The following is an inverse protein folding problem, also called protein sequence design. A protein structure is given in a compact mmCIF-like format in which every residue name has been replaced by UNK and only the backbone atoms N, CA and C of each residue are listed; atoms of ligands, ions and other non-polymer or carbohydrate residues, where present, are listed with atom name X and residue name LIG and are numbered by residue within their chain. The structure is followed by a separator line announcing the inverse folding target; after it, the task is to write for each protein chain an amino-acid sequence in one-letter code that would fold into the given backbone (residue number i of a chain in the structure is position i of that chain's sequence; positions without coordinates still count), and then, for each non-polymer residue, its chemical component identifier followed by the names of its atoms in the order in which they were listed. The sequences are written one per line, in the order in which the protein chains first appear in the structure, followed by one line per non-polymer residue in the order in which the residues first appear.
data_IF_678272851929
#
_entry.id   IF_678272851929
#
_cell.length_a   1.000
_cell.length_b   1.000
_cell.length_c   1.000
_cell.angle_alpha   90.00
_cell.angle_beta   90.00
_cell.angle_gamma   90.00
#
_symmetry.space_group_name_H-M   'P 1'
#
loop_
_entity.id
_entity.type
_entity.pdbx_description
1 polymer ?
#
# COMPACT_ATOMS: atom_id res chain seq x y z
N UNK A 1 -32.21 -10.48 25.92
CA UNK A 1 -32.19 -9.97 24.03
C UNK A 1 -30.20 -10.60 23.69
N UNK A 2 -30.85 -11.30 22.95
CA UNK A 2 -29.26 -11.97 22.47
C UNK A 2 -28.98 -11.06 20.83
N UNK A 3 -27.63 -10.77 21.53
CA UNK A 3 -27.04 -9.95 20.22
C UNK A 3 -26.62 -10.50 19.34
N UNK A 4 -27.48 -10.64 18.15
CA UNK A 4 -27.71 -11.64 17.01
C UNK A 4 -25.81 -11.64 16.23
N UNK A 5 -25.13 -10.63 16.84
CA UNK A 5 -23.81 -10.18 15.61
C UNK A 5 -22.37 -10.26 16.79
N UNK A 6 -22.52 -10.78 17.85
CA UNK A 6 -21.32 -10.54 18.45
C UNK A 6 -20.29 -9.96 18.14
N UNK A 7 -19.33 -9.09 19.07
CA UNK A 7 -18.28 -8.24 18.79
C UNK A 7 -17.22 -8.09 17.56
N UNK A 8 -17.74 -7.35 16.86
CA UNK A 8 -16.96 -7.47 15.57
C UNK A 8 -15.41 -6.96 15.49
N UNK A 9 -14.99 -7.70 15.64
CA UNK A 9 -13.14 -7.40 15.39
C UNK A 9 -12.73 -5.95 14.45
N UNK A 10 -12.36 -5.09 14.87
CA UNK A 10 -12.15 -3.77 14.31
C UNK A 10 -10.84 -4.26 13.54
N UNK A 11 -10.64 -4.47 11.83
CA UNK A 11 -9.53 -4.37 11.37
C UNK A 11 -8.24 -3.50 11.39
N UNK A 12 -6.87 -4.05 12.20
CA UNK A 12 -6.49 -3.16 12.67
C UNK A 12 -5.86 -2.15 11.56
N UNK A 13 -5.43 -1.27 12.02
CA UNK A 13 -5.25 0.04 11.27
C UNK A 13 -4.11 -0.11 10.38
N UNK A 14 -4.22 -0.47 8.78
CA UNK A 14 -2.77 -0.46 8.16
C UNK A 14 -2.16 0.75 7.82
N UNK A 15 -1.20 1.20 8.27
CA UNK A 15 -0.30 2.22 7.96
C UNK A 15 -0.13 2.03 6.71
N UNK A 16 -0.46 2.80 5.14
CA UNK A 16 -0.34 2.97 3.81
C UNK A 16 1.10 4.03 3.85
N UNK A 17 2.12 3.27 2.52
CA UNK A 17 3.00 4.50 2.28
C UNK A 17 2.22 4.80 0.78
N UNK A 18 2.54 6.15 1.19
CA UNK A 18 2.02 6.94 -0.75
C UNK A 18 2.84 6.71 -1.61
N UNK A 19 2.76 7.01 -2.46
CA UNK A 19 3.69 7.42 -3.56
C UNK A 19 4.24 9.11 -3.30
N UNK A 20 5.23 9.06 -3.44
CA UNK A 20 5.98 10.18 -3.42
C UNK A 20 6.52 11.12 -5.13
N UNK A 21 6.08 10.27 -6.01
CA UNK A 21 6.71 10.55 -7.41
C UNK A 21 5.78 9.28 -7.69
N UNK A 22 5.64 9.90 -9.57
CA UNK A 22 4.57 9.09 -10.33
C UNK A 22 5.49 9.41 -11.39
N UNK A 23 5.20 7.57 -12.25
CA UNK A 23 5.99 7.60 -13.44
C UNK A 23 5.79 6.36 -13.97
N UNK A 24 6.36 6.12 -15.64
CA UNK A 24 5.66 5.20 -16.22
C UNK A 24 7.36 4.62 -16.58
N UNK A 25 7.32 3.12 -16.42
CA UNK A 25 7.97 2.34 -17.45
C UNK A 25 8.71 2.80 -18.86
N UNK A 26 9.51 2.63 -19.69
CA UNK A 26 9.73 3.21 -20.68
C UNK A 26 8.97 1.70 -21.88
N UNK A 27 8.39 0.64 -21.24
CA UNK A 27 7.20 -0.18 -21.94
C UNK A 27 6.55 -1.26 -21.47
N UNK A 28 5.44 -1.61 -21.38
CA UNK A 28 4.87 -2.74 -20.69
C UNK A 28 6.20 -4.25 -20.95
N UNK A 29 6.59 -4.52 -19.87
CA UNK A 29 7.25 -5.49 -19.77
C UNK A 29 5.95 -6.88 -20.04
N UNK A 30 6.46 -8.24 -20.02
CA UNK A 30 5.91 -9.66 -20.00
C UNK A 30 5.62 -9.91 -18.76
N UNK A 31 4.52 -9.55 -18.49
CA UNK A 31 3.76 -10.49 -16.94
C UNK A 31 2.78 -9.22 -16.70
N UNK A 32 3.52 -7.93 -17.15
CA UNK A 32 2.81 -6.79 -16.10
C UNK A 32 1.46 -6.43 -17.00
N UNK A 33 0.43 -6.23 -16.12
CA UNK A 33 -1.00 -5.20 -16.28
C UNK A 33 -0.28 -4.09 -16.75
N UNK A 34 0.03 -3.20 -16.35
CA UNK A 34 0.41 -1.80 -16.67
C UNK A 34 1.59 -1.45 -16.63
N UNK A 35 2.23 -0.55 -17.31
CA UNK A 35 3.47 0.23 -17.31
C UNK A 35 3.88 1.37 -15.85
N UNK A 36 2.43 1.74 -15.24
CA UNK A 36 2.38 2.73 -13.99
C UNK A 36 3.32 1.96 -12.82
N UNK A 37 4.00 3.14 -12.29
CA UNK A 37 4.62 3.26 -11.02
C UNK A 37 4.63 4.18 -10.05
N UNK A 38 5.10 3.77 -9.27
CA UNK A 38 5.17 5.18 -7.96
C UNK A 38 6.19 4.75 -7.37
N UNK A 39 7.34 5.95 -6.50
CA UNK A 39 8.01 5.95 -5.53
C UNK A 39 7.56 6.04 -4.43
N UNK A 40 7.23 4.72 -3.97
CA UNK A 40 6.71 4.82 -2.29
C UNK A 40 7.23 5.33 -1.44
N UNK A 41 6.84 6.32 -0.33
CA UNK A 41 7.70 6.42 0.68
C UNK A 41 6.57 6.58 2.15
N UNK A 42 7.16 5.69 3.12
CA UNK A 42 6.18 6.06 4.76
C UNK A 42 6.05 7.23 4.59
N UNK A 43 4.94 8.04 5.19
CA UNK A 43 5.00 9.27 5.85
C UNK A 43 5.38 9.12 7.82
N UNK A 44 4.99 7.78 8.21
CA UNK A 44 4.74 7.91 9.00
C UNK A 44 6.20 7.48 9.86
N UNK A 45 6.80 6.19 9.08
CA UNK A 45 8.03 6.28 9.44
C UNK A 45 9.60 6.34 8.88
N UNK A 46 9.09 6.58 7.56
CA UNK A 46 10.32 7.40 6.83
C UNK A 46 10.75 6.38 5.76
N UNK A 47 10.04 5.34 5.67
CA UNK A 47 10.58 3.70 4.89
C UNK A 47 10.28 4.55 3.56
N UNK A 48 11.43 4.26 3.00
CA UNK A 48 11.28 4.45 1.51
C UNK A 48 11.40 3.29 0.67
N UNK A 49 10.15 2.56 -0.03
CA UNK A 49 10.04 1.45 -0.40
C UNK A 49 10.75 1.18 -2.21
N UNK A 50 10.97 2.39 -2.79
CA UNK A 50 11.41 2.74 -4.08
C UNK A 50 10.26 2.49 -5.27
N UNK A 51 11.26 2.86 -6.34
CA UNK A 51 9.83 2.34 -6.93
C UNK A 51 9.29 0.84 -7.42
N UNK A 52 8.04 1.19 -7.50
CA UNK A 52 7.15 0.16 -7.98
C UNK A 52 6.44 0.02 -9.06
N UNK A 53 6.64 -0.69 -9.68
CA UNK A 53 5.69 -0.91 -10.92
C UNK A 53 4.74 -1.64 -11.36
N UNK A 54 3.93 -1.75 -12.28
CA UNK A 54 2.93 -2.52 -12.44
C UNK A 54 1.94 -2.31 -11.43
N UNK A 55 1.94 -1.01 -11.49
CA UNK A 55 0.25 -0.60 -10.32
C UNK A 55 -0.37 0.07 -11.11
N UNK A 56 -2.05 -0.18 -11.06
CA UNK A 56 -2.66 0.94 -11.76
C UNK A 56 -3.14 2.22 -10.74
N UNK A 57 -3.19 3.59 -11.42
CA UNK A 57 -3.06 4.58 -11.11
C UNK A 57 -3.97 5.08 -9.93
N UNK A 58 -5.60 3.72 -9.57
CA UNK A 58 -6.22 3.65 -8.25
C UNK A 58 -4.93 3.07 -6.95
N UNK A 59 -4.47 2.27 -7.51
CA UNK A 59 -3.29 1.68 -6.57
C UNK A 59 -2.25 2.34 -6.12
N UNK A 60 -1.90 3.14 -7.11
CA UNK A 60 -0.87 3.87 -6.87
C UNK A 60 -1.38 5.17 -5.52
N UNK A 61 -2.62 5.56 -5.83
CA UNK A 61 -3.09 6.72 -5.03
C UNK A 61 -3.70 6.26 -3.84
N UNK A 62 -4.16 4.96 -3.77
CA UNK A 62 -4.10 4.15 -2.56
C UNK A 62 -3.30 4.21 -1.67
N UNK A 63 -2.17 4.07 -2.00
CA UNK A 63 -0.86 3.20 -0.93
C UNK A 63 -1.10 1.99 -1.17
N UNK A 64 0.51 1.37 -0.96
CA UNK A 64 0.93 0.31 -0.31
C UNK A 64 0.67 0.37 1.14
N UNK A 65 0.82 -1.07 1.71
CA UNK A 65 0.50 -0.82 2.96
C UNK A 65 2.44 -0.97 3.70
N UNK A 66 2.78 -0.61 4.40
CA UNK A 66 4.10 -0.38 4.71
C UNK A 66 4.71 -1.21 6.31
N UNK A 67 5.15 -2.15 5.16
CA UNK A 67 6.19 -3.50 5.85
C UNK A 67 6.43 -2.82 7.19
N UNK A 68 7.21 -2.07 7.76
CA UNK A 68 7.40 -1.54 8.74
C UNK A 68 6.57 -0.97 9.59
N UNK A 69 5.64 -0.73 9.38
CA UNK A 69 4.95 -0.20 10.88
C UNK A 69 4.03 -1.65 10.62
N UNK A 70 3.70 -2.11 9.66
CA UNK A 70 2.74 -3.42 10.00
C UNK A 70 3.42 -4.29 11.16
N UNK A 71 4.55 -4.33 11.01
CA UNK A 71 5.36 -5.08 12.27
C UNK A 71 4.96 -4.91 13.34
N UNK A 72 5.13 -3.32 13.99
CA UNK A 72 4.91 -2.78 14.84
C UNK A 72 3.32 -2.87 15.43
N UNK A 73 2.52 -3.36 14.86
CA UNK A 73 0.65 -3.13 15.76
C UNK A 73 1.13 -5.12 16.02
N UNK A 74 1.86 -6.08 15.73
CA UNK A 74 1.72 -6.92 16.32
C UNK A 74 2.18 -7.52 17.47
N UNK A 75 1.99 -6.25 18.43
CA UNK A 75 2.67 -6.22 19.61
C UNK A 75 1.37 -5.95 20.71
#
# INVERSE_FOLDING_TARGET
MNDLFGLIPRKPRVVRMHAIDHGEAPGLMPGWHTAQGGHFKCSRCGHDAGWQFNLTATEIRRGLPCPVCEKTNDD
#
